data_IF_940989668067
#
_entry.id   IF_940989668067
#
_cell.length_a   1.000
_cell.length_b   1.000
_cell.length_c   1.000
_cell.angle_alpha   90.00
_cell.angle_beta   90.00
_cell.angle_gamma   90.00
#
_symmetry.space_group_name_H-M   'P 1'
#
loop_
_entity.id
_entity.type
_entity.pdbx_description
1 polymer ?
#
# COMPACT_ATOMS: atom_id res chain seq x y z
N UNK A 1 9.53 17.05 4.28
CA UNK A 1 8.32 16.41 3.64
C UNK A 1 7.20 16.61 4.29
N UNK A 2 6.35 17.18 4.70
CA UNK A 2 5.08 16.87 5.44
C UNK A 2 4.16 16.03 5.44
N UNK A 3 3.91 14.52 6.09
CA UNK A 3 3.02 13.85 6.17
C UNK A 3 1.46 13.90 5.85
N UNK A 4 1.41 15.44 6.03
CA UNK A 4 0.02 15.90 5.74
C UNK A 4 -0.25 15.79 4.29
N UNK A 5 0.34 16.32 3.11
CA UNK A 5 0.58 15.94 2.01
C UNK A 5 0.40 14.62 1.28
N UNK A 6 1.27 13.63 1.81
CA UNK A 6 0.64 12.55 1.10
C UNK A 6 -0.69 12.25 1.78
N UNK A 7 -1.34 12.64 3.03
CA UNK A 7 -2.40 11.93 3.40
C UNK A 7 -3.61 12.99 2.28
N UNK A 8 -2.84 14.10 2.10
CA UNK A 8 -3.94 14.80 1.26
C UNK A 8 -4.25 14.39 -0.46
N UNK A 9 -2.97 14.09 -0.57
CA UNK A 9 -3.08 13.60 -2.03
C UNK A 9 -3.79 12.31 -2.24
N UNK A 10 -3.73 11.06 -1.14
CA UNK A 10 -4.22 9.75 -1.00
C UNK A 10 -5.89 10.32 -0.91
N UNK A 11 -6.84 11.45 -0.01
CA UNK A 11 -7.55 11.86 0.00
C UNK A 11 -8.45 12.59 -1.29
N UNK A 12 -7.37 13.10 -1.91
CA UNK A 12 -8.24 14.09 -3.70
C UNK A 12 -8.29 12.71 -4.32
N UNK A 13 -7.69 11.42 -4.21
CA UNK A 13 -7.67 10.54 -5.04
C UNK A 13 -8.39 9.10 -4.60
N UNK A 14 -9.68 9.48 -3.52
CA UNK A 14 -10.92 8.84 -2.74
C UNK A 14 -10.14 7.92 -1.82
N UNK A 15 -9.15 7.60 -1.41
CA UNK A 15 -8.04 6.79 -0.55
C UNK A 15 -7.76 7.42 0.52
N UNK A 16 -9.24 6.97 1.85
CA UNK A 16 -9.16 7.61 3.39
C UNK A 16 -8.01 6.34 4.16
N UNK A 17 -7.29 7.05 4.98
CA UNK A 17 -6.40 6.12 5.78
C UNK A 17 -7.27 5.07 6.63
N UNK A 18 -8.37 5.18 6.85
CA UNK A 18 -10.05 3.87 7.38
C UNK A 18 -10.17 3.17 6.37
N UNK A 19 -9.33 3.17 5.40
CA UNK A 19 -10.11 2.53 4.41
C UNK A 19 -8.95 1.16 4.47
N UNK A 20 -7.66 1.85 3.85
CA UNK A 20 -6.32 1.11 4.44
C UNK A 20 -6.39 0.12 5.69
N UNK A 21 -6.44 0.91 6.74
CA UNK A 21 -6.51 0.32 7.85
C UNK A 21 -7.21 -1.26 7.83
N UNK A 22 -8.84 -0.45 7.00
CA UNK A 22 -9.87 -1.80 7.03
C UNK A 22 -9.09 -3.13 6.28
N UNK A 23 -8.17 -2.95 5.68
CA UNK A 23 -7.62 -3.81 5.04
C UNK A 23 -6.57 -4.28 5.67
N UNK A 24 -5.88 -3.60 6.48
CA UNK A 24 -4.73 -4.61 7.68
C UNK A 24 -5.34 -5.09 8.43
N UNK A 25 -6.53 -5.05 9.29
CA UNK A 25 -7.46 -5.24 9.57
C UNK A 25 -8.48 -7.03 9.22
N UNK A 26 -8.06 -6.44 8.15
CA UNK A 26 -8.87 -7.93 7.39
C UNK A 26 -7.76 -8.83 7.39
N UNK A 27 -6.51 -8.74 7.28
CA UNK A 27 -5.04 -9.09 6.79
C UNK A 27 -4.89 -10.05 8.77
N UNK A 28 -5.05 -8.99 9.41
CA UNK A 28 -4.28 -9.48 10.70
C UNK A 28 -5.32 -10.14 11.93
N UNK A 29 -6.27 -9.88 11.43
CA UNK A 29 -7.84 -10.62 12.42
C UNK A 29 -7.58 -12.09 12.49
N UNK A 30 -7.27 -13.07 11.61
CA UNK A 30 -7.14 -14.36 11.20
C UNK A 30 -6.20 -14.83 12.52
N UNK A 31 -4.76 -14.23 12.77
CA UNK A 31 -3.89 -14.19 13.54
C UNK A 31 -4.22 -13.78 15.16
N UNK A 32 -4.75 -12.33 15.10
CA UNK A 32 -4.82 -11.50 16.26
C UNK A 32 -6.45 -11.41 16.73
N UNK A 33 -7.11 -12.04 17.19
CA UNK A 33 -8.22 -12.08 17.44
C UNK A 33 -8.61 -10.75 18.31
N UNK A 34 -7.94 -10.58 19.13
CA UNK A 34 -8.16 -9.09 19.80
C UNK A 34 -7.77 -7.65 19.08
N UNK A 35 -7.40 -7.88 18.20
CA UNK A 35 -6.71 -6.48 16.78
C UNK A 35 -8.03 -5.81 17.30
N UNK A 36 -8.06 -4.76 16.98
CA UNK A 36 -8.90 -3.59 16.92
C UNK A 36 -8.58 -2.55 15.44
N UNK A 37 -9.56 -2.08 15.40
CA UNK A 37 -8.96 -1.23 13.65
C UNK A 37 -8.32 0.27 14.15
N UNK A 38 -8.02 0.48 16.04
CA UNK A 38 -7.48 1.89 15.78
C UNK A 38 -6.04 1.02 15.39
N UNK A 39 -5.63 0.36 16.14
CA UNK A 39 -4.43 -0.17 15.73
C UNK A 39 -3.73 -0.28 14.42
N UNK A 40 -4.93 -1.02 13.72
CA UNK A 40 -4.26 -1.05 11.95
C UNK A 40 -4.18 0.21 11.56
N UNK A 41 -4.79 1.37 12.13
CA UNK A 41 -5.09 2.98 11.31
C UNK A 41 -3.83 3.55 12.12
N UNK A 42 -3.61 3.52 13.10
CA UNK A 42 -2.04 3.88 14.01
C UNK A 42 -0.90 3.03 12.94
N UNK A 43 -0.87 1.70 12.55
CA UNK A 43 0.19 0.51 11.77
C UNK A 43 0.20 1.93 10.83
N UNK A 44 -0.99 2.35 10.16
CA UNK A 44 -0.92 2.83 8.92
C UNK A 44 -0.57 4.27 8.64
N UNK A 45 -0.83 4.67 10.25
CA UNK A 45 -0.03 6.39 9.60
C UNK A 45 1.32 5.89 10.33
N UNK A 46 1.41 5.35 10.92
CA UNK A 46 3.04 4.79 11.39
C UNK A 46 4.19 4.70 10.26
N UNK A 47 4.02 4.25 9.22
CA UNK A 47 4.09 3.69 7.67
C UNK A 47 4.01 4.53 7.09
N UNK A 48 3.18 5.77 6.86
CA UNK A 48 3.22 6.77 6.37
C UNK A 48 4.15 8.01 6.87
N UNK A 49 4.56 7.87 7.42
CA UNK A 49 5.52 8.99 8.67
C UNK A 49 6.65 8.66 7.87
N UNK A 50 7.12 7.67 7.31
CA UNK A 50 8.53 7.34 6.58
C UNK A 50 8.85 8.20 6.08
N UNK A 51 9.99 8.51 5.15
CA UNK A 51 10.04 9.80 4.19
C UNK A 51 9.79 8.94 2.96
N UNK A 52 10.49 7.80 2.50
CA UNK A 52 10.57 6.93 1.76
C UNK A 52 9.19 6.15 1.03
N UNK A 53 8.21 6.38 2.16
CA UNK A 53 7.17 6.08 1.35
C UNK A 53 6.57 6.75 1.21
N UNK A 54 6.56 8.17 1.89
CA UNK A 54 6.23 9.34 1.11
C UNK A 54 6.41 10.14 0.03
N UNK A 55 7.72 9.78 -0.41
CA UNK A 55 8.12 9.94 -1.80
C UNK A 55 7.62 8.89 -2.90
N UNK A 56 7.96 7.39 -2.43
CA UNK A 56 6.96 6.74 -3.53
C UNK A 56 5.97 6.99 -3.93
N UNK A 57 5.11 6.90 -2.54
CA UNK A 57 3.49 7.32 -2.66
C UNK A 57 3.21 8.78 -3.76
N UNK A 58 3.90 10.03 -3.43
CA UNK A 58 3.38 10.82 -3.77
C UNK A 58 3.94 10.71 -5.67
N UNK A 59 5.15 9.94 -5.84
CA UNK A 59 5.38 9.67 -6.86
C UNK A 59 4.91 9.06 -8.00
N UNK A 60 4.11 7.86 -7.17
CA UNK A 60 3.43 6.88 -8.08
C UNK A 60 2.24 7.76 -8.40
N UNK A 61 1.52 8.39 -7.23
CA UNK A 61 -0.17 9.01 -7.48
C UNK A 61 0.48 10.36 -8.62
N UNK A 62 1.83 10.88 -8.85
CA UNK A 62 1.67 11.95 -9.86
C UNK A 62 1.63 11.50 -11.51
N UNK A 63 2.01 10.04 -11.32
CA UNK A 63 2.16 9.82 -12.40
C UNK A 63 1.27 9.22 -13.13
N UNK A 64 0.09 9.03 -12.23
CA UNK A 64 -1.41 8.47 -11.92
C UNK A 64 -2.15 10.19 -13.35
N UNK A 65 -1.98 10.63 -11.93
CA UNK A 65 -2.33 11.94 -12.85
C UNK A 65 -1.49 12.93 -13.96
N UNK A 66 -0.41 12.19 -14.66
CA UNK A 66 -0.03 13.14 -15.36
C UNK A 66 -0.22 12.05 -16.94
N UNK A 67 -0.46 10.75 -16.59
CA UNK A 67 -1.32 10.06 -17.14
C UNK A 67 -2.81 10.64 -17.74
N UNK A 68 -3.68 10.76 -16.65
CA UNK A 68 -5.18 11.74 -16.81
C UNK A 68 -4.79 12.87 -17.12
N UNK A 69 -3.98 13.59 -17.59
CA UNK A 69 -3.51 14.30 -18.70
C UNK A 69 -2.94 14.38 -19.84
N UNK A 70 -2.67 13.35 -20.09
CA UNK A 70 -2.19 13.31 -21.22
C UNK A 70 -0.62 13.62 -21.43
N UNK A 71 -0.11 13.78 -20.53
CA UNK A 71 1.54 14.54 -20.56
C UNK A 71 2.82 13.31 -20.67
N UNK A 72 2.27 11.81 -21.09
CA UNK A 72 3.43 11.17 -20.77
C UNK A 72 3.72 10.56 -22.78
N UNK A 73 4.58 10.45 -23.22
CA UNK A 73 4.92 10.02 -24.48
C UNK A 73 3.96 8.26 -24.82
N UNK A 74 4.04 8.19 -26.18
CA UNK A 74 3.72 6.90 -26.64
C UNK A 74 4.84 5.86 -26.36
N UNK A 75 4.57 4.67 -26.67
CA UNK A 75 3.26 3.82 -25.85
C UNK A 75 3.19 4.01 -24.93
N UNK A 76 3.59 4.75 -23.49
CA UNK A 76 3.74 4.22 -22.16
C UNK A 76 2.07 5.00 -21.88
N UNK A 77 1.69 6.58 -22.49
CA UNK A 77 0.61 6.66 -22.28
C UNK A 77 -0.61 5.77 -22.50
N UNK A 78 -0.61 4.89 -23.75
CA UNK A 78 -1.34 4.26 -23.96
C UNK A 78 -1.58 2.80 -23.09
N UNK A 79 -0.65 2.44 -22.61
CA UNK A 79 -0.38 1.50 -21.98
C UNK A 79 -0.37 2.37 -19.81
N UNK A 80 -0.38 3.18 -19.69
CA UNK A 80 -0.96 3.31 -18.40
C UNK A 80 -2.55 3.28 -18.56
N UNK A 81 -3.32 4.13 -19.75
CA UNK A 81 -4.69 4.64 -19.86
C UNK A 81 -5.22 3.07 -20.19
N UNK A 82 -4.18 1.70 -20.63
CA UNK A 82 -5.03 0.31 -20.58
C UNK A 82 -4.85 -0.38 -19.96
N UNK A 83 -4.06 0.13 -18.83
CA UNK A 83 -3.60 -0.73 -17.65
C UNK A 83 -3.04 -1.70 -17.70
N UNK A 84 -1.95 -1.55 -18.69
CA UNK A 84 -1.34 -3.01 -19.57
C UNK A 84 -0.61 -4.30 -18.40
N UNK A 85 -1.26 -5.04 -18.49
CA UNK A 85 -1.04 -6.52 -17.87
C UNK A 85 0.45 -6.75 -17.58
N UNK A 86 1.48 -6.18 -18.52
CA UNK A 86 2.68 -6.70 -18.82
C UNK A 86 3.11 -5.49 -18.02
N UNK A 87 2.74 -4.08 -17.86
CA UNK A 87 3.84 -3.28 -16.97
C UNK A 87 3.90 -2.92 -15.73
N UNK A 88 5.07 -3.38 -15.58
CA UNK A 88 5.30 -4.00 -13.95
C UNK A 88 5.79 -2.74 -13.28
N UNK A 89 5.90 -1.74 -13.75
CA UNK A 89 6.43 -0.82 -12.85
C UNK A 89 5.71 -0.05 -11.76
N UNK A 90 4.70 0.22 -11.45
CA UNK A 90 3.82 0.06 -10.18
C UNK A 90 4.21 -0.66 -9.33
N UNK A 91 4.45 -2.02 -9.62
CA UNK A 91 4.28 -3.04 -8.27
C UNK A 91 5.70 -3.00 -8.03
N UNK A 92 6.43 -2.54 -8.56
CA UNK A 92 8.39 -1.92 -8.47
C UNK A 92 8.34 -1.13 -7.46
N UNK A 93 7.71 0.10 -7.73
CA UNK A 93 7.46 1.16 -7.15
C UNK A 93 6.92 1.08 -5.19
N UNK A 94 5.67 0.03 -5.88
CA UNK A 94 5.13 -0.55 -4.33
C UNK A 94 5.85 -1.83 -3.79
N UNK A 95 7.03 -2.25 -3.83
CA UNK A 95 7.92 -2.90 -3.45
C UNK A 95 8.92 -2.29 -2.83
N UNK A 96 9.04 -0.79 -3.45
CA UNK A 96 9.62 -0.01 -2.23
C UNK A 96 9.37 0.59 -1.15
N UNK A 97 7.74 0.36 -1.11
CA UNK A 97 7.01 0.51 0.75
C UNK A 97 7.63 -1.15 1.29
N UNK A 98 7.41 -1.90 0.53
CA UNK A 98 7.02 -3.07 1.45
C UNK A 98 8.59 -4.05 1.63
N UNK A 99 9.33 -3.60 1.01
CA UNK A 99 10.83 -4.13 1.54
C UNK A 99 11.59 -3.17 2.74
N UNK A 100 10.95 -2.05 3.29
CA UNK A 100 11.23 -1.42 4.71
C UNK A 100 10.91 -2.15 5.75
N UNK A 101 9.56 -3.40 5.82
CA UNK A 101 8.95 -3.96 6.49
C UNK A 101 9.30 -5.69 6.05
N UNK A 102 10.36 -5.73 5.70
CA UNK A 102 10.99 -7.95 5.10
C UNK A 102 9.54 -7.99 4.62
N UNK A 103 9.69 -9.35 4.36
CA UNK A 103 9.27 -10.47 3.42
C UNK A 103 8.22 -10.56 3.93
N UNK A 104 7.62 -10.56 5.31
CA UNK A 104 6.07 -10.51 5.54
C UNK A 104 5.48 -9.55 4.73
N UNK A 105 5.69 -8.06 4.67
CA UNK A 105 5.21 -7.15 4.13
C UNK A 105 5.07 -7.60 2.30
N UNK A 106 6.47 -8.03 1.84
CA UNK A 106 6.70 -9.02 0.61
C UNK A 106 5.55 -9.81 0.20
N UNK A 107 4.98 -10.87 0.95
CA UNK A 107 4.27 -11.70 0.43
C UNK A 107 2.79 -11.29 0.70
N UNK A 108 2.54 -10.33 2.03
CA UNK A 108 1.48 -9.41 2.29
C UNK A 108 0.83 -9.10 1.00
N UNK A 109 1.83 -8.05 0.55
CA UNK A 109 1.70 -6.85 -0.75
C UNK A 109 0.83 -8.16 -2.01
N UNK A 110 1.68 -9.32 -2.27
CA UNK A 110 1.08 -10.23 -3.94
C UNK A 110 -0.40 -10.56 -3.34
N UNK A 111 -0.31 -10.88 -1.94
CA UNK A 111 -1.54 -11.19 -1.71
C UNK A 111 -2.41 -10.30 -2.16
N UNK A 112 -2.18 -9.47 -1.77
CA UNK A 112 -3.20 -8.29 -1.53
C UNK A 112 -3.28 -7.25 -3.09
N UNK A 113 -2.55 -7.53 -3.80
CA UNK A 113 -2.53 -6.82 -5.03
C UNK A 113 -3.45 -8.19 -6.35
N UNK A 114 -3.47 -9.19 -5.68
CA UNK A 114 -4.29 -10.27 -6.36
C UNK A 114 -5.86 -10.21 -6.43
N UNK A 115 -5.77 -10.18 -4.78
CA UNK A 115 -7.19 -10.31 -4.35
C UNK A 115 -8.20 -8.97 -4.62
N UNK A 116 -7.34 -8.03 -4.52
CA UNK A 116 -7.81 -6.61 -4.45
C UNK A 116 -8.91 -6.89 -3.58
N UNK A 117 -8.58 -6.46 -2.41
CA UNK A 117 -9.28 -6.29 -1.15
C UNK A 117 -9.57 -4.85 -1.00
N UNK A 118 -11.33 -4.80 -0.83
CA UNK A 118 -11.64 -3.47 0.04
C UNK A 118 -11.65 -2.13 -0.71
N UNK A 119 -10.66 -1.08 -1.06
CA UNK A 119 -10.44 0.03 -1.42
C UNK A 119 -9.98 -0.26 -2.60
N UNK A 120 -8.87 -1.31 -2.63
CA UNK A 120 -7.90 -1.77 -3.78
C UNK A 120 -8.68 -2.61 -4.98
N UNK A 121 -10.16 -3.16 -4.68
CA UNK A 121 -11.12 -3.62 -5.50
C UNK A 121 -11.93 -2.62 -6.14
N UNK A 122 -12.48 -1.20 -5.26
CA UNK A 122 -12.96 -0.11 -5.75
C UNK A 122 -12.32 1.01 -6.81
N UNK A 123 -10.71 0.75 -6.32
CA UNK A 123 -10.08 1.57 -7.16
C UNK A 123 -9.59 1.08 -8.53
N UNK A 124 -10.10 -0.45 -8.70
CA UNK A 124 -9.20 -1.35 -9.99
C UNK A 124 -10.43 -1.21 -10.90
N UNK A 125 -11.91 -0.76 -10.07
CA UNK A 125 -12.96 -1.01 -10.81
C UNK A 125 -13.58 0.28 -11.36
N UNK A 126 -12.90 1.20 -10.94
CA UNK A 126 -13.09 3.00 -11.04
C UNK A 126 -12.21 3.38 -12.19
N UNK A 127 -13.34 3.12 -13.13
CA UNK A 127 -12.68 4.09 -14.52
C UNK A 127 -12.61 5.68 -15.00
N UNK A 128 -13.24 6.24 -13.63
CA UNK A 128 -13.21 7.76 -13.86
C UNK A 128 -12.05 8.63 -13.75
N UNK A 129 -11.02 7.72 -13.23
CA UNK A 129 -9.64 8.11 -13.31
C UNK A 129 -8.57 6.78 -13.98
N UNK A 130 -7.30 7.39 -13.36
CA UNK A 130 -5.93 6.18 -13.87
C UNK A 130 -5.53 6.09 -12.51
N UNK A 131 -5.71 4.75 -12.40
CA UNK A 131 -4.74 4.20 -11.24
C UNK A 131 -4.14 3.01 -10.95
N UNK A 132 -3.52 3.45 -11.78
CA UNK A 132 -2.07 2.17 -12.67
C UNK A 132 -1.30 2.24 -11.27
N UNK A 133 -0.81 3.26 -10.79
CA UNK A 133 -0.04 3.22 -9.27
C UNK A 133 -0.62 3.20 -8.07
N UNK A 134 -1.82 3.77 -8.17
CA UNK A 134 -2.49 4.25 -6.44
C UNK A 134 -2.88 2.74 -6.18
N UNK A 135 -3.63 1.66 -6.53
CA UNK A 135 -3.85 0.65 -6.01
C UNK A 135 -2.99 -0.22 -5.59
N UNK A 136 -1.65 -0.26 -6.11
CA UNK A 136 -0.61 -0.98 -5.89
C UNK A 136 0.21 -0.11 -4.71
N UNK A 137 0.44 1.05 -4.48
CA UNK A 137 1.07 1.85 -3.40
C UNK A 137 -0.19 1.71 -2.01
N UNK A 138 -1.10 1.86 -2.49
CA UNK A 138 -2.26 1.47 -1.50
C UNK A 138 -2.08 -0.16 -0.45
N UNK A 139 -2.16 -1.31 -1.82
CA UNK A 139 -1.61 -2.46 -1.41
C UNK A 139 -0.35 -2.61 -0.44
N UNK A 140 0.74 -1.98 -1.02
CA UNK A 140 2.54 -1.62 -0.62
C UNK A 140 1.77 -1.24 0.65
N UNK A 141 1.12 -0.17 1.09
CA UNK A 141 0.97 0.57 2.37
C UNK A 141 0.19 -0.02 3.62
N UNK A 142 -1.32 -0.95 3.60
CA UNK A 142 -1.74 -1.95 3.58
C UNK A 142 -0.67 -3.18 4.21
N UNK A 143 0.26 -3.41 2.90
CA UNK A 143 1.10 -5.03 3.60
C UNK A 143 1.86 -4.59 4.51
N UNK A 144 2.82 -3.46 4.38
CA UNK A 144 3.49 -2.53 5.15
C UNK A 144 3.09 -3.08 6.70
N UNK A 145 2.29 -2.21 6.80
CA UNK A 145 1.21 -1.66 7.61
C UNK A 145 0.92 -2.95 8.87
N UNK A 146 0.49 -3.77 7.93
CA UNK A 146 0.54 -5.25 8.32
C UNK A 146 1.65 -6.16 8.88
N UNK A 147 2.42 -6.17 7.82
CA UNK A 147 3.65 -6.77 8.41
C UNK A 147 4.36 -5.79 9.91
N UNK A 148 4.47 -4.73 10.05
CA UNK A 148 4.27 -3.94 11.03
C UNK A 148 3.83 -4.78 12.23
N UNK A 149 2.50 -4.63 12.05
CA UNK A 149 1.70 -5.17 13.42
C UNK A 149 2.06 -6.22 13.77
N UNK A 150 2.63 -7.54 12.77
CA UNK A 150 2.88 -9.19 12.83
C UNK A 150 4.21 -8.98 13.60
N UNK A 151 5.04 -8.40 12.90
CA UNK A 151 6.12 -8.12 14.17
C UNK A 151 6.02 -7.95 15.59
N UNK A 152 5.35 -6.64 15.66
CA UNK A 152 4.72 -6.13 17.21
C UNK A 152 3.62 -6.99 18.16
N UNK A 153 3.48 -7.98 17.66
CA UNK A 153 2.64 -9.40 18.55
C UNK A 153 3.19 -9.70 19.49
N UNK A 154 2.95 -9.26 20.36
CA UNK A 154 2.99 -10.09 21.80
C UNK A 154 3.42 -11.41 22.13
N UNK A 155 2.00 -12.29 21.23
CA UNK A 155 2.09 -14.02 20.98
C UNK A 155 3.28 -14.50 20.65
N UNK A 156 4.16 -13.45 19.79
CA UNK A 156 5.15 -14.37 18.77
C UNK A 156 5.63 -14.69 20.49
N UNK A 157 6.35 -16.29 19.36
CA UNK A 157 6.94 -16.98 20.02
C UNK A 157 8.55 -16.36 20.02
N UNK A 158 9.29 -15.92 21.37
CA UNK A 158 10.54 -15.70 21.64
C UNK A 158 11.61 -16.77 21.85
N UNK A 159 12.17 -16.94 20.81
CA UNK A 159 13.28 -17.91 21.03
C UNK A 159 14.76 -17.27 21.45
N UNK A 160 14.71 -17.55 23.19
CA UNK A 160 15.78 -16.80 23.95
C UNK A 160 16.81 -18.13 23.12
N UNK A 161 18.11 -17.33 23.49
CA UNK A 161 19.28 -17.76 23.60
C UNK A 161 19.68 -18.89 24.36
N UNK A 162 19.50 -19.93 23.95
CA UNK A 162 20.07 -21.57 24.74
C UNK A 162 21.44 -20.75 25.50
N UNK A 163 21.72 -20.29 26.81
CA UNK A 163 22.91 -20.48 27.46
C UNK A 163 24.05 -21.25 27.00
N UNK A 164 25.14 -20.31 26.38
CA UNK A 164 26.22 -20.99 26.08
C UNK A 164 27.24 -21.24 26.94
#
# INVERSE_FOLDING_TARGET
MNYTMAVSWLEQRGVKLEAIAEIVYKLQKPYNALLELEQCLDSVKSVLQKREVQYTLMTGIAMDMMAERKQWPEPLQSMLEADESLYGVDETLALGITSMFGMIGLTSFGYLDKNKLGILGQLNNDHSGIHVFLDDLVAGLAAAASARIAHQDPNAIKYDKVDS
#
